data_IF_195333525653
#
_entry.id   IF_195333525653
#
_cell.length_a   1.000
_cell.length_b   1.000
_cell.length_c   1.000
_cell.angle_alpha   90.00
_cell.angle_beta   90.00
_cell.angle_gamma   90.00
#
_symmetry.space_group_name_H-M   'P 1'
#
loop_
_entity.id
_entity.type
_entity.pdbx_description
1 polymer ?
#
# COMPACT_ATOMS: atom_id res chain seq x y z
N UNK A 1 -21.18 -0.80 12.17
CA UNK A 1 -19.66 -0.75 12.31
C UNK A 1 -19.10 -0.73 12.78
N UNK A 2 -17.80 -0.95 13.19
CA UNK A 2 -17.00 -0.99 14.89
C UNK A 2 -15.46 -1.93 14.40
N UNK A 3 -14.69 -1.69 15.33
CA UNK A 3 -13.21 -2.80 15.24
C UNK A 3 -13.48 -4.01 16.23
N UNK A 4 -14.66 -4.60 15.14
CA UNK A 4 -15.02 -6.25 15.60
C UNK A 4 -14.67 -6.95 14.44
N UNK A 5 -13.47 -8.31 14.58
CA UNK A 5 -13.08 -8.43 13.88
C UNK A 5 -13.93 -9.89 13.18
N UNK A 6 -14.96 -9.32 11.95
CA UNK A 6 -15.35 -10.18 11.57
C UNK A 6 -16.13 -9.68 10.63
N UNK A 7 -15.55 -9.19 8.62
CA UNK A 7 -16.19 -8.86 7.78
C UNK A 7 -16.20 -10.35 6.83
N UNK A 8 -16.25 -9.78 5.76
CA UNK A 8 -16.06 -10.95 4.22
C UNK A 8 -14.55 -12.05 4.12
N UNK A 9 -14.05 -11.26 5.18
CA UNK A 9 -12.29 -11.93 5.07
C UNK A 9 -12.79 -13.29 5.80
N UNK A 10 -13.64 -13.43 6.73
CA UNK A 10 -13.51 -14.22 8.19
C UNK A 10 -13.78 -13.81 9.04
N UNK A 11 -13.65 -14.20 10.45
CA UNK A 11 -13.36 -14.06 11.71
C UNK A 11 -12.71 -13.89 12.27
N UNK A 12 -12.04 -13.55 13.59
CA UNK A 12 -11.12 -13.16 14.44
C UNK A 12 -10.57 -14.53 14.90
N UNK A 13 -10.86 -15.75 14.43
CA UNK A 13 -10.15 -17.05 14.63
C UNK A 13 -9.82 -17.54 13.54
N UNK A 14 -10.42 -16.89 12.09
CA UNK A 14 -9.56 -16.93 10.72
C UNK A 14 -8.52 -16.54 10.50
N UNK A 15 -8.50 -14.78 11.09
CA UNK A 15 -7.23 -14.06 10.92
C UNK A 15 -6.22 -14.59 12.12
N UNK A 16 -6.65 -15.36 13.23
CA UNK A 16 -5.49 -16.15 13.96
C UNK A 16 -4.98 -17.03 13.16
N UNK A 17 -5.83 -17.75 12.69
CA UNK A 17 -5.11 -18.78 12.00
C UNK A 17 -4.14 -18.58 10.84
N UNK A 18 -4.65 -17.31 9.96
CA UNK A 18 -3.83 -16.66 8.93
C UNK A 18 -2.43 -16.29 9.72
N UNK A 19 -2.64 -15.84 10.54
CA UNK A 19 -1.31 -14.93 11.09
C UNK A 19 -0.32 -15.62 11.32
N UNK A 20 -0.62 -16.76 12.03
CA UNK A 20 0.10 -17.45 12.69
C UNK A 20 0.64 -18.77 12.19
N UNK A 21 -0.02 -18.94 10.93
CA UNK A 21 0.48 -19.56 9.87
C UNK A 21 1.59 -19.30 8.66
N UNK A 22 1.47 -17.92 8.37
CA UNK A 22 2.12 -16.98 7.42
C UNK A 22 3.35 -16.58 8.26
N UNK A 23 3.03 -15.85 9.63
CA UNK A 23 4.80 -15.77 10.56
C UNK A 23 5.22 -17.29 11.08
N UNK A 24 5.13 -18.53 10.41
CA UNK A 24 5.64 -19.68 10.65
C UNK A 24 6.68 -19.69 9.27
N UNK A 25 5.67 -19.78 8.43
CA UNK A 25 6.75 -19.70 6.62
C UNK A 25 7.28 -18.08 6.75
N UNK A 26 7.33 -17.41 7.63
CA UNK A 26 8.34 -16.19 7.84
C UNK A 26 7.72 -15.41 6.35
N UNK A 27 6.54 -14.91 6.57
CA UNK A 27 5.84 -14.21 5.58
C UNK A 27 4.39 -13.56 6.83
N UNK A 28 4.97 -12.30 6.99
CA UNK A 28 4.73 -11.20 7.61
C UNK A 28 3.18 -10.42 7.36
N UNK A 29 2.33 -9.88 8.18
CA UNK A 29 1.53 -9.57 7.88
C UNK A 29 1.26 -8.31 8.63
N UNK A 30 0.65 -7.44 7.20
CA UNK A 30 0.69 -5.98 7.49
C UNK A 30 -0.98 -5.58 7.61
N UNK A 31 -1.79 -4.97 8.22
CA UNK A 31 -3.11 -4.69 8.67
C UNK A 31 -3.57 -3.35 7.81
N UNK A 32 -4.56 -3.18 6.86
CA UNK A 32 -5.18 -2.25 6.52
C UNK A 32 -6.38 -1.45 7.36
N UNK A 33 -5.73 -0.34 8.33
CA UNK A 33 -6.18 -0.03 9.40
C UNK A 33 -7.33 1.39 8.74
N UNK A 34 -8.08 1.65 9.20
CA UNK A 34 -9.16 2.32 8.85
C UNK A 34 -9.67 3.31 9.92
N UNK A 35 -8.90 4.50 10.58
CA UNK A 35 -9.43 5.20 11.64
C UNK A 35 -9.74 6.50 11.66
N UNK A 36 -9.19 6.98 10.19
CA UNK A 36 -9.62 8.13 10.33
C UNK A 36 -11.25 8.74 10.47
N UNK A 37 -11.94 8.17 9.59
CA UNK A 37 -13.06 8.37 10.04
C UNK A 37 -14.09 6.86 10.18
N UNK A 38 -15.40 7.13 10.23
CA UNK A 38 -16.47 5.86 10.48
C UNK A 38 -16.94 5.66 9.41
N UNK A 39 -18.12 6.07 8.65
CA UNK A 39 -18.82 5.70 7.56
C UNK A 39 -19.62 7.40 7.10
N UNK A 40 -19.50 6.98 5.56
CA UNK A 40 -20.34 8.06 4.90
C UNK A 40 -21.99 7.94 5.59
N UNK A 41 -22.82 8.52 4.61
CA UNK A 41 -24.27 7.98 4.69
C UNK A 41 -24.60 6.76 3.86
N UNK A 42 -25.23 5.61 4.32
CA UNK A 42 -25.80 4.54 2.98
C UNK A 42 -27.38 4.02 3.54
N UNK A 43 -28.24 3.35 2.48
CA UNK A 43 -29.46 2.94 3.00
C UNK A 43 -29.58 1.74 4.06
N UNK A 44 -27.82 1.34 3.97
CA UNK A 44 -27.71 0.26 5.43
C UNK A 44 -27.22 1.02 6.11
N UNK A 45 -27.40 0.23 7.46
CA UNK A 45 -26.64 0.86 8.85
C UNK A 45 -26.05 0.10 9.79
N UNK A 46 -26.01 -1.56 9.51
CA UNK A 46 -25.77 -2.60 9.91
C UNK A 46 -24.46 -3.21 9.04
N UNK A 47 -23.38 -3.23 9.53
CA UNK A 47 -22.09 -3.58 9.71
C UNK A 47 -22.01 -5.46 9.50
N UNK A 48 -21.09 -5.50 8.63
CA UNK A 48 -20.86 -7.32 8.59
C UNK A 48 -20.31 -7.82 9.56
N UNK A 49 -20.35 -6.92 11.08
CA UNK A 49 -20.14 -8.55 12.18
C UNK A 49 -21.49 -7.69 12.98
N UNK A 50 -22.48 -7.60 12.58
CA UNK A 50 -24.07 -7.16 12.88
C UNK A 50 -23.93 -6.19 13.71
N UNK A 51 -23.06 -5.13 13.68
CA UNK A 51 -22.85 -3.83 14.42
C UNK A 51 -23.54 -2.85 14.04
N UNK A 52 -24.63 -2.22 14.58
CA UNK A 52 -25.66 -0.99 13.86
C UNK A 52 -25.05 0.58 14.14
N UNK A 53 -25.37 1.45 13.18
CA UNK A 53 -25.03 2.35 13.53
C UNK A 53 -26.27 3.56 13.14
N UNK A 54 -26.40 4.67 13.71
CA UNK A 54 -26.97 6.25 13.35
C UNK A 54 -26.13 7.36 13.17
N UNK A 55 -26.15 7.11 11.33
CA UNK A 55 -25.31 8.36 10.74
C UNK A 55 -25.47 10.04 10.90
N UNK A 56 -26.64 9.85 11.09
CA UNK A 56 -27.25 11.09 11.60
C UNK A 56 -27.08 12.00 13.25
N UNK A 57 -26.96 10.92 13.62
CA UNK A 57 -26.66 11.39 15.11
C UNK A 57 -24.72 10.63 15.23
N UNK A 58 -24.21 10.68 14.56
CA UNK A 58 -23.15 9.85 14.96
C UNK A 58 -22.92 9.18 15.72
N UNK A 59 -23.89 8.15 15.91
CA UNK A 59 -23.60 7.08 16.80
C UNK A 59 -23.05 5.65 16.72
N UNK A 60 -21.97 4.87 17.32
CA UNK A 60 -21.60 3.91 16.63
C UNK A 60 -21.23 2.81 18.24
N UNK A 61 -22.53 2.45 18.27
CA UNK A 61 -23.01 1.99 19.72
C UNK A 61 -21.76 0.84 19.97
N UNK A 62 -21.34 -0.12 19.15
CA UNK A 62 -20.23 -0.90 18.86
C UNK A 62 -19.19 -0.39 19.78
N UNK A 63 -18.20 0.57 19.32
CA UNK A 63 -17.55 1.03 19.61
C UNK A 63 -16.74 2.18 20.64
N UNK A 64 -18.82 2.27 21.43
CA UNK A 64 -19.07 3.72 21.72
C UNK A 64 -19.18 4.82 21.86
N UNK A 65 -19.21 5.12 20.28
CA UNK A 65 -18.76 6.46 19.32
C UNK A 65 -20.20 7.04 19.27
N UNK A 66 -19.97 8.52 19.96
CA UNK A 66 -21.38 9.19 19.80
C UNK A 66 -20.80 10.87 19.18
N UNK A 67 -21.49 11.38 18.81
CA UNK A 67 -20.79 13.07 18.02
C UNK A 67 -20.39 13.59 18.50
N UNK A 68 -19.89 13.55 20.48
CA UNK A 68 -18.81 14.03 20.27
C UNK A 68 -17.22 14.03 20.10
N UNK A 69 -17.36 12.78 19.67
CA UNK A 69 -16.59 11.86 19.08
C UNK A 69 -15.38 11.86 18.01
N UNK A 70 -16.47 13.08 16.94
CA UNK A 70 -16.21 13.68 15.97
C UNK A 70 -15.73 15.02 15.90
N UNK A 71 -14.76 15.10 15.00
CA UNK A 71 -14.41 17.09 14.64
C UNK A 71 -16.54 17.61 14.42
N UNK A 72 -16.01 18.97 15.31
CA UNK A 72 -17.47 19.76 14.74
C UNK A 72 -16.73 21.68 15.07
N UNK A 73 -17.38 22.11 14.47
CA UNK A 73 -18.80 21.95 13.54
C UNK A 73 -18.53 21.11 12.13
N UNK A 74 -19.42 20.30 11.73
CA UNK A 74 -19.17 19.60 10.68
C UNK A 74 -19.44 20.55 9.44
N UNK A 75 -17.95 19.88 8.90
CA UNK A 75 -17.72 20.60 7.52
C UNK A 75 -17.04 18.91 6.34
N UNK A 76 -17.42 19.67 5.33
CA UNK A 76 -16.28 18.32 3.93
C UNK A 76 -15.12 19.65 3.77
N UNK A 77 -14.35 18.22 3.24
CA UNK A 77 -13.08 18.88 2.75
C UNK A 77 -13.60 19.00 1.07
N UNK A 78 -13.12 20.89 1.10
CA UNK A 78 -13.36 21.68 -0.45
C UNK A 78 -11.80 22.23 -0.95
N UNK A 79 -11.46 22.56 -0.02
CA UNK A 79 -10.10 23.48 0.37
C UNK A 79 -8.62 22.46 0.47
N UNK A 80 -7.84 21.79 -0.43
CA UNK A 80 -6.75 20.72 -0.32
C UNK A 80 -5.39 21.73 0.30
N UNK A 81 -5.58 23.05 0.04
CA UNK A 81 -4.63 24.28 0.09
C UNK A 81 -4.50 24.87 1.74
N UNK A 82 -6.13 23.80 2.59
CA UNK A 82 -6.11 24.40 3.97
C UNK A 82 -5.70 22.85 4.88
N UNK A 83 -4.41 22.95 5.70
CA UNK A 83 -4.44 21.81 6.10
C UNK A 83 -5.61 21.25 7.34
N UNK A 84 -5.84 22.62 7.97
CA UNK A 84 -6.64 22.47 8.66
C UNK A 84 -8.30 21.69 8.48
N UNK A 85 -8.53 22.08 7.20
CA UNK A 85 -9.72 21.53 6.37
C UNK A 85 -9.73 19.92 6.06
N UNK A 86 -8.51 19.74 5.36
CA UNK A 86 -7.70 18.46 5.06
C UNK A 86 -7.98 17.37 6.37
N UNK A 87 -7.94 18.03 7.94
CA UNK A 87 -7.51 17.20 8.60
C UNK A 87 -8.51 17.24 9.73
N UNK A 88 -9.64 18.26 9.86
CA UNK A 88 -10.80 18.48 10.45
C UNK A 88 -11.91 17.97 10.17
N UNK A 89 -12.23 18.02 8.70
CA UNK A 89 -13.37 18.46 8.17
C UNK A 89 -13.53 16.84 7.18
N UNK A 90 -14.77 16.42 6.65
CA UNK A 90 -15.27 14.91 6.39
C UNK A 90 -14.74 14.78 4.58
N UNK A 91 -13.62 13.46 4.55
CA UNK A 91 -13.44 13.31 2.95
C UNK A 91 -14.82 12.41 2.82
N UNK A 92 -15.20 13.20 1.72
CA UNK A 92 -16.52 12.78 0.93
C UNK A 92 -17.73 11.98 1.98
N UNK A 93 -17.96 13.08 2.72
CA UNK A 93 -19.06 12.53 3.68
C UNK A 93 -18.68 11.85 5.08
N UNK A 94 -17.53 10.94 4.86
CA UNK A 94 -17.15 10.15 5.92
C UNK A 94 -17.32 10.79 7.17
N UNK A 95 -17.68 10.23 8.12
CA UNK A 95 -17.84 11.12 9.49
C UNK A 95 -16.49 10.71 10.46
N UNK A 96 -15.91 11.85 10.41
CA UNK A 96 -14.69 12.20 10.82
C UNK A 96 -14.51 11.78 12.27
N UNK A 97 -13.26 11.28 12.76
CA UNK A 97 -13.40 10.68 14.54
C UNK A 97 -12.38 12.25 14.99
N UNK A 98 -12.60 12.40 15.85
CA UNK A 98 -11.26 13.79 16.42
C UNK A 98 -10.24 12.68 17.42
N UNK A 99 -9.22 12.70 16.68
CA UNK A 99 -8.31 11.55 17.61
C UNK A 99 -7.45 12.94 18.21
N UNK A 100 -8.26 13.86 19.05
CA UNK A 100 -7.02 15.09 19.67
C UNK A 100 -8.36 14.08 21.19
N UNK A 101 -9.37 13.90 20.80
CA UNK A 101 -9.84 13.20 22.59
C UNK A 101 -9.10 12.11 22.87
N UNK A 102 -9.22 11.99 24.43
CA UNK A 102 -8.54 10.71 24.68
C UNK A 102 -9.07 9.37 24.56
N UNK A 103 -10.76 9.04 24.62
CA UNK A 103 -11.25 8.16 24.45
C UNK A 103 -11.21 7.36 23.09
N UNK A 104 -11.05 8.64 21.57
CA UNK A 104 -10.65 8.13 20.63
C UNK A 104 -9.30 7.29 20.61
N UNK A 105 -8.21 7.83 21.02
CA UNK A 105 -7.10 7.27 20.65
C UNK A 105 -6.83 6.26 21.98
N UNK A 106 -7.67 5.71 22.35
CA UNK A 106 -7.86 4.62 23.45
C UNK A 106 -8.36 3.47 22.69
N UNK A 107 -10.22 4.06 22.24
CA UNK A 107 -10.40 2.82 21.54
C UNK A 107 -9.08 2.53 20.00
N UNK A 108 -8.83 3.54 19.61
CA UNK A 108 -7.66 2.97 17.93
C UNK A 108 -6.66 2.40 18.69
N UNK A 109 -6.56 2.50 19.75
CA UNK A 109 -5.06 1.59 20.64
C UNK A 109 -5.75 0.53 20.87
N UNK A 110 -6.86 0.18 21.48
CA UNK A 110 -7.21 -0.88 21.73
C UNK A 110 -6.96 -1.72 20.55
N UNK A 111 -7.57 -1.28 19.93
CA UNK A 111 -8.01 -2.08 18.07
C UNK A 111 -6.79 -2.78 17.43
N UNK A 112 -5.53 -1.50 17.93
CA UNK A 112 -4.25 -1.99 16.98
C UNK A 112 -3.75 -2.93 17.71
N UNK A 113 -3.65 -2.91 19.08
CA UNK A 113 -2.92 -3.82 20.35
C UNK A 113 -3.77 -5.15 20.06
N UNK A 114 -5.25 -5.41 20.25
CA UNK A 114 -5.45 -6.52 19.71
C UNK A 114 -4.58 -7.10 18.63
N UNK A 115 -4.49 -6.18 16.94
CA UNK A 115 -4.29 -6.77 16.21
C UNK A 115 -2.46 -7.34 16.04
N UNK A 116 -1.68 -6.74 17.04
CA UNK A 116 -0.91 -7.25 17.70
C UNK A 116 -0.43 -8.17 18.44
N UNK A 117 -1.21 -8.34 19.11
CA UNK A 117 -1.32 -9.88 20.10
C UNK A 117 -1.54 -10.68 18.98
N UNK A 118 -2.81 -10.57 17.96
CA UNK A 118 -3.07 -11.50 17.25
C UNK A 118 -1.85 -11.87 16.07
N UNK A 119 -0.81 -11.51 16.02
CA UNK A 119 0.39 -11.66 15.49
C UNK A 119 0.93 -10.65 13.80
N UNK A 120 0.23 -9.43 13.67
CA UNK A 120 0.30 -8.50 12.69
C UNK A 120 1.64 -8.13 13.05
N UNK A 121 2.58 -7.70 11.90
CA UNK A 121 3.51 -7.43 12.15
C UNK A 121 3.81 -5.67 11.85
N UNK A 122 2.53 -5.08 11.49
CA UNK A 122 2.42 -3.81 11.22
C UNK A 122 1.27 -3.46 10.63
N UNK A 123 0.48 -1.86 10.17
CA UNK A 123 -0.18 -1.13 9.54
C UNK A 123 0.63 -0.62 8.58
N UNK A 124 -0.84 -0.25 7.56
CA UNK A 124 -1.38 0.61 6.40
C UNK A 124 -2.03 1.53 7.09
N UNK A 125 -1.76 2.62 7.07
CA UNK A 125 -2.61 3.76 7.98
C UNK A 125 -3.46 4.23 7.02
N UNK A 126 -4.63 3.91 6.38
CA UNK A 126 -5.42 4.76 5.52
C UNK A 126 -5.61 6.19 6.01
N UNK A 127 -5.95 6.75 4.73
CA UNK A 127 -6.33 8.53 4.68
C UNK A 127 -5.03 9.08 6.03
N UNK A 128 -3.84 8.48 5.90
CA UNK A 128 -3.12 9.03 7.17
C UNK A 128 -3.23 10.85 6.86
N UNK A 129 -3.00 11.22 5.26
CA UNK A 129 -3.20 12.91 5.43
C UNK A 129 -4.22 13.57 5.69
N UNK A 130 -5.35 13.35 6.33
CA UNK A 130 -6.54 13.15 6.52
C UNK A 130 -6.56 13.30 8.37
N UNK A 131 -5.40 13.01 8.91
CA UNK A 131 -5.18 12.93 10.32
C UNK A 131 -3.82 13.83 10.95
N UNK A 132 -3.94 14.73 12.13
CA UNK A 132 -2.98 15.09 12.96
C UNK A 132 -1.18 14.25 12.90
N UNK A 133 -0.36 14.76 12.36
CA UNK A 133 0.99 13.96 12.71
C UNK A 133 1.18 13.35 13.93
N UNK A 134 1.00 14.70 14.86
CA UNK A 134 1.01 14.84 16.37
C UNK A 134 -0.06 13.61 17.49
N UNK A 135 -1.28 13.67 16.46
CA UNK A 135 -2.45 12.78 17.10
C UNK A 135 -1.68 11.08 16.56
N UNK A 136 -1.46 10.78 15.64
CA UNK A 136 -1.02 9.77 14.70
C UNK A 136 0.85 9.37 15.50
N UNK A 137 1.62 10.36 16.07
CA UNK A 137 2.75 9.96 17.04
C UNK A 137 1.83 9.35 18.58
N UNK A 138 0.81 10.27 19.06
CA UNK A 138 0.17 10.39 20.08
C UNK A 138 -0.02 8.05 20.15
N UNK A 139 -1.02 7.88 19.15
CA UNK A 139 -1.31 6.83 18.59
C UNK A 139 -0.06 5.50 18.85
N UNK A 140 0.81 5.56 17.41
CA UNK A 140 1.68 4.93 17.17
C UNK A 140 2.80 5.03 18.51
N UNK A 141 2.92 5.63 19.55
CA UNK A 141 3.61 5.58 20.92
C UNK A 141 3.06 4.97 21.44
N UNK A 142 2.12 4.49 21.69
CA UNK A 142 0.82 3.69 22.96
C UNK A 142 0.63 2.52 22.41
N UNK A 143 0.88 2.08 21.02
CA UNK A 143 0.97 0.70 20.92
C UNK A 143 2.21 -0.40 21.39
N UNK A 144 1.92 -1.53 21.74
CA UNK A 144 3.07 -2.66 22.24
C UNK A 144 4.15 -3.01 21.30
N UNK A 145 4.59 -3.86 21.83
CA UNK A 145 5.97 -4.18 20.67
C UNK A 145 5.38 -5.21 20.53
N UNK A 146 5.55 -6.08 19.48
CA UNK A 146 5.13 -7.24 18.41
C UNK A 146 5.21 -8.33 19.27
N UNK A 147 4.34 -9.11 18.97
CA UNK A 147 3.93 -10.46 20.02
C UNK A 147 5.34 -11.37 19.42
N UNK A 148 5.85 -11.47 20.92
CA UNK A 148 7.38 -12.99 20.47
C UNK A 148 7.12 -14.04 20.24
N UNK A 149 5.68 -14.42 20.08
CA UNK A 149 5.27 -15.55 20.34
C UNK A 149 5.13 -16.04 18.80
N UNK A 150 4.61 -14.74 17.51
CA UNK A 150 4.63 -15.49 16.12
C UNK A 150 6.23 -15.17 15.64
N UNK A 151 7.33 -15.06 16.19
CA UNK A 151 8.54 -15.56 16.02
C UNK A 151 9.05 -13.49 15.41
N UNK A 152 8.76 -12.75 16.45
CA UNK A 152 9.08 -11.41 16.24
C UNK A 152 10.59 -11.54 16.88
N UNK A 153 11.10 -10.72 17.02
CA UNK A 153 12.09 -10.53 17.99
C UNK A 153 11.65 -9.14 19.59
N UNK A 154 12.43 -9.51 20.54
CA UNK A 154 11.94 -8.97 21.96
C UNK A 154 12.30 -7.36 21.57
N UNK A 155 11.68 -6.51 21.86
CA UNK A 155 11.48 -5.04 21.90
C UNK A 155 10.97 -4.94 20.22
N UNK A 156 10.79 -6.05 19.26
CA UNK A 156 10.24 -4.84 17.96
C UNK A 156 8.88 -4.54 17.73
N UNK A 157 9.29 -3.24 16.62
CA UNK A 157 8.09 -2.25 16.83
C UNK A 157 7.10 -2.62 15.79
N UNK A 158 5.73 -2.51 15.57
CA UNK A 158 5.04 -2.17 14.38
C UNK A 158 5.73 -1.40 13.69
N UNK A 159 6.06 -2.14 11.98
CA UNK A 159 5.75 -1.47 10.58
C UNK A 159 4.62 -0.76 10.41
N UNK A 160 4.93 0.93 10.39
CA UNK A 160 3.62 1.61 9.98
C UNK A 160 4.22 2.01 8.53
N UNK A 161 3.61 2.08 8.15
CA UNK A 161 3.63 3.02 6.69
C UNK A 161 2.29 3.78 5.92
N UNK A 162 2.22 4.90 5.87
CA UNK A 162 0.97 5.85 5.94
C UNK A 162 1.07 6.26 4.42
N UNK A 163 -0.53 6.59 4.54
CA UNK A 163 -1.04 6.70 2.80
C UNK A 163 -0.82 7.70 2.97
N UNK A 164 -0.21 9.17 2.19
CA UNK A 164 -0.21 10.37 2.27
C UNK A 164 0.04 10.61 1.04
N UNK A 165 -0.89 11.18 -0.12
CA UNK A 165 -1.69 11.61 -1.34
C UNK A 165 -0.59 12.79 -1.26
N UNK A 166 0.16 13.56 -2.57
CA UNK A 166 0.65 14.47 -3.03
C UNK A 166 0.13 15.70 -2.71
N UNK A 167 0.00 16.70 -3.33
CA UNK A 167 -0.76 17.75 -3.22
C UNK A 167 -1.50 18.64 -2.29
N UNK A 168 -1.58 19.87 -2.55
CA UNK A 168 -2.02 20.65 -1.52
C UNK A 168 -1.13 21.18 -0.61
N UNK A 169 -1.62 21.28 0.95
CA UNK A 169 -0.93 22.04 1.49
C UNK A 169 -0.59 20.94 3.00
N UNK A 170 -1.05 19.83 2.77
CA UNK A 170 -0.40 18.84 3.83
C UNK A 170 0.82 18.05 3.01
N UNK A 171 1.96 17.85 3.33
CA UNK A 171 3.01 17.23 2.64
C UNK A 171 3.59 15.69 3.02
N UNK A 172 3.74 14.27 2.31
CA UNK A 172 4.40 13.39 2.70
C UNK A 172 5.50 13.54 3.67
N UNK A 173 5.94 14.86 3.54
CA UNK A 173 7.23 14.72 4.15
C UNK A 173 6.63 15.03 6.01
N UNK A 174 6.08 15.32 6.57
CA UNK A 174 5.01 16.24 7.61
C UNK A 174 5.01 14.39 8.30
N UNK A 175 4.65 13.41 7.68
CA UNK A 175 4.72 12.19 8.15
C UNK A 175 6.29 11.10 8.38
N UNK A 176 7.12 11.25 7.66
CA UNK A 176 8.50 10.62 7.54
C UNK A 176 9.31 10.22 8.61
N UNK A 177 8.59 11.21 9.92
CA UNK A 177 9.25 10.77 11.47
C UNK A 177 8.45 9.34 12.14
N UNK A 178 7.27 9.65 11.42
CA UNK A 178 6.20 8.71 12.13
C UNK A 178 6.72 7.23 11.84
N UNK A 179 7.25 6.91 10.62
CA UNK A 179 7.12 5.45 9.57
C UNK A 179 7.15 6.14 8.07
N UNK A 180 7.01 4.96 7.50
CA UNK A 180 7.50 4.76 6.51
C UNK A 180 5.83 5.75 5.43
N UNK A 181 6.21 6.37 4.12
CA UNK A 181 4.95 7.04 3.41
C UNK A 181 5.03 6.28 2.00
N UNK A 182 3.60 6.19 1.75
CA UNK A 182 3.04 5.89 0.33
C UNK A 182 3.56 6.76 -0.60
N UNK A 183 4.80 6.80 -1.59
CA UNK A 183 5.50 7.43 -2.46
C UNK A 183 4.64 7.50 -3.82
N UNK A 184 3.41 8.11 -3.98
CA UNK A 184 2.53 8.28 -4.78
C UNK A 184 3.19 8.79 -6.47
N UNK A 185 4.31 9.95 -6.21
CA UNK A 185 4.97 10.37 -7.19
C UNK A 185 5.84 9.36 -7.85
N UNK A 186 6.38 7.93 -7.60
CA UNK A 186 6.76 6.77 -8.11
C UNK A 186 5.67 6.40 -9.12
N UNK A 187 4.37 6.44 -8.36
CA UNK A 187 3.51 5.56 -9.24
C UNK A 187 3.11 6.44 -10.79
N UNK A 188 3.18 7.75 -10.28
CA UNK A 188 2.82 8.89 -11.11
C UNK A 188 4.39 8.65 -12.92
N UNK A 189 5.53 8.52 -11.78
CA UNK A 189 6.34 8.67 -12.98
C UNK A 189 6.52 7.95 -13.89
N UNK A 190 6.25 6.09 -13.04
CA UNK A 190 6.55 4.91 -13.51
C UNK A 190 5.12 5.21 -14.86
N UNK A 191 3.98 5.90 -14.58
CA UNK A 191 3.02 5.92 -15.50
C UNK A 191 3.19 6.61 -16.76
N UNK A 192 3.81 8.21 -16.48
CA UNK A 192 4.66 8.61 -17.83
C UNK A 192 5.71 7.77 -18.30
N UNK A 193 6.69 7.20 -17.85
CA UNK A 193 7.73 6.87 -18.42
C UNK A 193 7.26 5.43 -19.08
N UNK A 194 6.32 4.32 -18.56
CA UNK A 194 6.12 3.24 -19.05
C UNK A 194 4.71 3.63 -19.67
N UNK A 195 3.85 4.32 -20.01
CA UNK A 195 2.97 4.93 -21.20
C UNK A 195 3.45 5.17 -21.96
N UNK A 196 4.97 6.06 -22.14
CA UNK A 196 5.39 6.59 -23.52
C UNK A 196 5.46 8.28 -23.26
N UNK A 197 4.39 8.81 -22.43
CA UNK A 197 4.95 10.06 -21.84
C UNK A 197 6.46 10.81 -22.03
N UNK A 198 7.35 9.64 -21.06
CA UNK A 198 8.66 10.30 -21.31
C UNK A 198 9.41 8.95 -21.62
N UNK A 199 10.82 8.92 -22.26
CA UNK A 199 11.44 8.19 -22.50
C UNK A 199 12.33 7.33 -21.22
N UNK A 200 12.47 6.49 -21.05
CA UNK A 200 13.30 5.41 -20.58
C UNK A 200 14.52 6.24 -19.69
N UNK A 201 15.46 6.91 -20.57
CA UNK A 201 16.56 7.19 -20.04
C UNK A 201 16.29 7.99 -18.87
N UNK A 202 15.15 9.30 -18.52
CA UNK A 202 14.79 9.72 -17.41
C UNK A 202 14.84 9.34 -16.11
N UNK A 203 14.51 7.53 -16.65
CA UNK A 203 14.81 6.66 -14.91
C UNK A 203 16.48 6.84 -14.35
N UNK A 204 17.70 7.43 -15.48
CA UNK A 204 18.63 7.95 -14.75
C UNK A 204 18.75 8.51 -13.35
N UNK A 205 17.68 9.75 -13.33
CA UNK A 205 17.70 10.19 -11.86
C UNK A 205 16.42 9.86 -11.03
N UNK A 206 16.41 8.26 -10.95
CA UNK A 206 15.37 7.82 -10.68
C UNK A 206 15.71 8.03 -8.68
N UNK A 207 14.95 8.61 -8.43
CA UNK A 207 14.90 8.64 -6.49
C UNK A 207 15.66 9.89 -5.82
N UNK A 208 15.65 10.52 -7.19
CA UNK A 208 17.01 11.97 -6.87
C UNK A 208 15.70 12.69 -6.08
N UNK A 209 16.50 13.38 -5.29
CA UNK A 209 15.75 14.53 -4.69
C UNK A 209 15.03 15.49 -6.17
N UNK A 210 15.64 15.88 -7.05
CA UNK A 210 15.16 16.65 -8.39
C UNK A 210 13.53 16.35 -8.68
N UNK A 211 13.36 14.64 -7.58
CA UNK A 211 11.60 14.68 -8.50
C UNK A 211 10.85 14.42 -7.51
N UNK A 212 11.57 15.51 -6.33
CA UNK A 212 10.49 15.54 -5.18
C UNK A 212 10.07 14.42 -4.22
N UNK A 213 10.51 13.19 -4.56
CA UNK A 213 10.51 11.93 -3.76
C UNK A 213 11.01 11.96 -2.35
N UNK A 214 10.23 11.63 -1.65
CA UNK A 214 11.11 11.42 0.04
C UNK A 214 12.05 10.71 -0.37
N UNK A 215 13.07 10.69 1.12
CA UNK A 215 14.23 9.73 1.11
C UNK A 215 14.01 8.48 1.13
N UNK A 216 15.16 7.51 0.47
CA UNK A 216 14.24 6.08 0.36
C UNK A 216 14.13 5.46 1.29
N UNK A 217 14.53 5.39 2.10
CA UNK A 217 14.75 5.36 3.98
C UNK A 217 13.13 5.41 4.49
N UNK A 218 12.32 6.07 4.01
CA UNK A 218 11.03 6.49 4.28
C UNK A 218 9.64 6.84 3.17
N UNK A 219 10.48 5.64 2.21
CA UNK A 219 9.44 5.34 1.37
C UNK A 219 8.60 3.92 0.80
N UNK A 220 7.53 4.03 0.95
CA UNK A 220 7.19 2.76 0.48
C UNK A 220 6.07 2.96 -0.75
N UNK A 221 7.17 2.16 -1.95
CA UNK A 221 6.77 2.20 -3.56
C UNK A 221 6.07 1.44 -4.18
N UNK A 222 4.85 1.90 -5.19
CA UNK A 222 4.35 1.10 -6.02
C UNK A 222 4.21 1.47 -6.77
N UNK A 223 3.75 0.41 -8.19
CA UNK A 223 3.15 1.22 -9.41
C UNK A 223 1.96 1.31 -9.31
N UNK A 224 1.20 0.68 -8.69
CA UNK A 224 -0.43 0.91 -8.52
C UNK A 224 -0.83 0.59 -7.09
N UNK A 225 -2.08 1.17 -6.55
CA UNK A 225 -2.57 0.57 -5.21
C UNK A 225 -4.14 0.06 -5.63
N UNK A 226 -4.79 -0.04 -4.61
CA UNK A 226 -6.13 -0.61 -5.15
C UNK A 226 -6.90 0.61 -5.84
N UNK A 227 -6.65 1.90 -5.62
CA UNK A 227 -7.49 2.87 -5.67
C UNK A 227 -6.64 3.73 -7.25
N UNK A 228 -5.81 3.81 -7.77
CA UNK A 228 -4.92 4.43 -8.53
C UNK A 228 -5.18 3.29 -9.88
N UNK A 229 -5.48 2.03 -9.26
CA UNK A 229 -5.77 0.88 -11.01
C UNK A 229 -7.69 0.94 -11.50
N UNK A 230 -8.17 1.95 -10.18
CA UNK A 230 -9.63 2.12 -10.56
C UNK A 230 -9.63 3.29 -11.16
N UNK A 231 -8.78 4.84 -10.78
CA UNK A 231 -9.43 5.69 -11.56
C UNK A 231 -8.42 6.37 -12.41
N UNK A 232 -8.56 7.12 -13.49
CA UNK A 232 -8.79 6.49 -14.71
C UNK A 232 -6.62 7.24 -15.41
N UNK A 233 -6.11 7.50 -14.62
CA UNK A 233 -4.44 7.80 -14.65
C UNK A 233 -3.27 7.31 -13.80
N UNK A 234 -3.00 5.46 -13.73
CA UNK A 234 -1.99 5.10 -13.45
C UNK A 234 -2.12 3.27 -14.44
N UNK A 235 -0.67 2.71 -14.27
CA UNK A 235 -0.52 1.54 -14.95
C UNK A 235 -1.58 1.09 -13.53
N UNK A 236 -2.25 0.11 -14.44
CA UNK A 236 -2.63 -1.36 -13.92
C UNK A 236 -2.59 -2.85 -14.65
N UNK A 237 -3.04 -4.04 -14.24
CA UNK A 237 -2.86 -5.56 -14.93
C UNK A 237 -3.15 -5.40 -16.38
N UNK A 238 -3.92 -4.47 -16.64
CA UNK A 238 -4.51 -3.76 -18.31
C UNK A 238 -3.42 -3.70 -18.87
N UNK A 239 -2.13 -2.83 -18.38
CA UNK A 239 -1.39 -1.96 -19.17
C UNK A 239 -0.38 -2.93 -19.90
N UNK A 240 -0.43 -3.00 -20.96
CA UNK A 240 0.91 -3.44 -21.40
C UNK A 240 2.21 -3.28 -20.88
N UNK A 241 2.54 -2.04 -20.76
CA UNK A 241 4.12 -1.86 -19.86
C UNK A 241 4.09 -2.30 -18.44
N UNK A 242 3.15 -2.56 -17.80
CA UNK A 242 3.02 -2.93 -15.69
C UNK A 242 3.93 -3.95 -15.86
N UNK A 243 4.14 -5.12 -16.52
CA UNK A 243 4.93 -5.78 -15.74
C UNK A 243 6.51 -5.13 -15.99
N UNK A 244 7.05 -4.71 -17.07
CA UNK A 244 8.44 -3.75 -17.35
C UNK A 244 8.31 -2.98 -16.03
N UNK A 245 7.40 -2.13 -15.99
CA UNK A 245 7.46 -0.80 -15.01
C UNK A 245 7.77 -1.82 -13.46
N UNK A 246 7.18 -3.06 -12.98
CA UNK A 246 7.45 -3.58 -12.14
C UNK A 246 8.59 -4.16 -12.05
N UNK A 247 9.45 -4.60 -12.61
CA UNK A 247 10.50 -5.28 -13.42
C UNK A 247 11.24 -3.84 -12.79
N UNK A 248 11.15 -2.70 -13.18
CA UNK A 248 12.01 -1.74 -12.77
C UNK A 248 12.18 -1.09 -11.11
N UNK A 249 10.83 -1.09 -10.71
CA UNK A 249 10.23 -1.25 -9.90
C UNK A 249 11.63 -1.76 -8.49
N UNK A 250 11.18 -3.17 -8.93
CA UNK A 250 11.96 -4.40 -8.44
C UNK A 250 13.43 -4.59 -7.82
N UNK A 251 13.68 -4.07 -9.48
CA UNK A 251 15.35 -3.76 -9.59
C UNK A 251 16.08 -2.60 -9.60
N UNK A 252 15.34 -1.50 -9.02
CA UNK A 252 16.06 -0.41 -8.19
C UNK A 252 15.94 -0.56 -6.71
N UNK A 253 17.00 0.21 -6.43
CA UNK A 253 17.07 -0.05 -4.89
C UNK A 253 16.44 1.02 -4.02
N UNK A 254 15.30 1.80 -4.58
CA UNK A 254 14.79 2.83 -4.19
C UNK A 254 13.62 2.59 -3.42
N UNK A 255 13.13 3.10 -2.22
CA UNK A 255 12.03 2.90 -1.30
C UNK A 255 11.56 0.87 -1.26
N UNK A 256 10.78 0.78 -0.35
CA UNK A 256 10.15 -0.15 -0.28
C UNK A 256 9.43 -0.71 -0.97
N UNK A 257 9.23 -1.78 -1.87
CA UNK A 257 8.15 -2.11 -2.68
C UNK A 257 6.89 -2.89 -2.28
N UNK A 258 5.82 -2.43 -2.66
CA UNK A 258 4.30 -3.11 -2.49
C UNK A 258 4.39 -3.46 -3.81
N UNK A 259 3.46 -4.46 -3.81
CA UNK A 259 2.90 -5.21 -5.20
C UNK A 259 1.23 -5.49 -5.05
N UNK A 260 0.28 -4.76 -5.99
CA UNK A 260 -0.32 -5.06 -6.14
C UNK A 260 -1.02 -6.23 -6.30
N UNK A 261 -2.12 -7.54 -5.91
CA UNK A 261 -2.55 -8.15 -6.11
C UNK A 261 -4.12 -8.13 -6.02
N UNK A 262 -4.31 -8.22 -7.67
CA UNK A 262 -6.03 -7.93 -7.91
C UNK A 262 -6.84 -8.90 -8.35
N UNK A 263 -8.37 -8.22 -8.29
CA UNK A 263 -9.09 -9.27 -8.99
C UNK A 263 -9.44 -8.21 -10.04
N UNK A 264 -10.20 -9.71 -10.79
CA UNK A 264 -10.75 -8.65 -12.37
C UNK A 264 -12.07 -7.76 -12.28
N UNK A 265 -11.98 -6.55 -12.82
CA UNK A 265 -13.41 -5.55 -12.68
C UNK A 265 -13.25 -4.75 -13.97
N UNK A 266 -14.21 -4.32 -14.23
CA UNK A 266 -14.69 -3.52 -15.40
C UNK A 266 -15.42 -2.31 -15.08
N UNK A 267 -15.90 -2.02 -14.00
CA UNK A 267 -16.06 -1.01 -13.37
C UNK A 267 -15.44 -0.46 -11.86
N UNK A 268 -15.12 0.45 -11.96
CA UNK A 268 -14.64 1.21 -10.83
C UNK A 268 -15.07 0.88 -9.28
N UNK A 269 -16.23 0.79 -9.55
CA UNK A 269 -17.37 0.19 -8.16
C UNK A 269 -17.11 -1.64 -7.71
N UNK A 270 -16.98 -2.44 -8.53
CA UNK A 270 -16.69 -3.41 -8.74
C UNK A 270 -16.17 -4.16 -7.66
N UNK A 271 -17.21 -4.53 -6.69
CA UNK A 271 -16.47 -5.71 -5.83
C UNK A 271 -15.94 -7.41 -6.23
N UNK A 272 -14.96 -7.50 -5.11
CA UNK A 272 -14.63 -9.07 -5.42
C UNK A 272 -15.41 -10.25 -6.18
N UNK A 273 -14.84 -10.59 -6.65
CA UNK A 273 -15.29 -12.22 -7.41
C UNK A 273 -16.28 -12.84 -5.77
N UNK A 274 -17.61 -12.97 -6.14
CA UNK A 274 -18.40 -13.59 -5.00
C UNK A 274 -19.62 -14.37 -5.48
N UNK A 275 -20.45 -14.76 -4.61
CA UNK A 275 -21.30 -15.85 -4.65
C UNK A 275 -22.71 -15.35 -4.74
N UNK A 276 -22.58 -14.04 -5.76
CA UNK A 276 -24.24 -13.47 -5.18
C UNK A 276 -24.86 -12.72 -4.24
N UNK A 277 -24.17 -13.07 -2.41
CA UNK A 277 -24.70 -13.35 -1.57
C UNK A 277 -23.21 -12.31 -0.63
N UNK A 278 -22.56 -11.68 -1.42
CA UNK A 278 -21.32 -10.99 -0.76
C UNK A 278 -20.50 -12.14 -0.51
N UNK A 279 -20.72 -13.35 -0.09
CA UNK A 279 -19.36 -14.04 0.56
C UNK A 279 -18.69 -14.01 -0.92
N UNK A 280 -17.12 -13.92 -0.49
CA UNK A 280 -16.00 -13.87 -1.09
C UNK A 280 -16.15 -15.39 -1.73
N UNK A 281 -15.55 -15.60 -3.44
CA UNK A 281 -15.02 -16.84 -3.66
C UNK A 281 -13.55 -17.04 -3.59
N UNK A 282 -13.26 -17.85 -3.08
CA UNK A 282 -11.29 -17.96 -3.37
C UNK A 282 -11.16 -18.18 -4.47
N UNK A 283 -9.77 -17.51 -4.57
CA UNK A 283 -8.62 -18.16 -5.85
C UNK A 283 -8.36 -19.37 -6.03
N UNK A 284 -8.98 -20.16 -7.44
CA UNK A 284 -8.10 -21.33 -7.86
C UNK A 284 -6.79 -20.69 -8.47
N UNK A 285 -6.02 -21.96 -7.47
CA UNK A 285 -4.60 -22.23 -8.28
C UNK A 285 -4.67 -23.28 -9.17
N UNK A 286 -4.07 -22.98 -10.43
CA UNK A 286 -4.03 -23.72 -11.28
C UNK A 286 -3.22 -24.47 -11.62
N UNK A 287 -3.17 -25.67 -12.69
CA UNK A 287 -2.04 -26.55 -12.72
C UNK A 287 -0.24 -25.61 -12.99
N UNK A 288 -0.64 -24.85 -13.85
CA UNK A 288 0.66 -23.99 -13.94
C UNK A 288 0.96 -22.93 -12.82
N UNK A 289 0.08 -22.69 -12.02
CA UNK A 289 0.40 -21.66 -10.84
C UNK A 289 -0.04 -20.39 -10.53
N UNK A 290 -0.54 -20.40 -12.08
CA UNK A 290 -1.50 -18.96 -12.12
C UNK A 290 -2.75 -19.23 -11.27
N UNK A 291 -3.44 -18.33 -11.21
CA UNK A 291 -4.69 -18.19 -10.56
C UNK A 291 -6.12 -18.01 -11.34
N UNK A 292 -7.18 -18.82 -11.09
CA UNK A 292 -8.64 -18.21 -11.29
C UNK A 292 -9.14 -17.88 -10.79
N UNK A 293 -10.97 -17.96 -10.80
CA UNK A 293 -12.21 -17.85 -10.15
C UNK A 293 -11.96 -16.74 -9.96
N UNK A 294 -11.49 -15.43 -11.37
CA UNK A 294 -11.56 -14.11 -11.42
C UNK A 294 -10.23 -13.25 -10.52
N UNK A 295 -9.63 -13.95 -10.26
CA UNK A 295 -8.24 -13.61 -9.76
C UNK A 295 -7.19 -13.21 -10.41
N UNK A 296 -6.72 -12.03 -10.81
CA UNK A 296 -5.08 -11.38 -11.25
C UNK A 296 -4.17 -12.36 -10.81
N UNK A 297 -3.63 -11.99 -9.68
CA UNK A 297 -2.90 -12.80 -9.08
C UNK A 297 -1.09 -12.37 -9.61
N UNK A 298 -1.47 -11.20 -9.77
CA UNK A 298 0.10 -10.78 -9.90
C UNK A 298 1.35 -11.11 -9.87
N UNK A 299 1.29 -10.99 -8.75
CA UNK A 299 2.14 -11.78 -7.46
C UNK A 299 2.92 -13.13 -7.75
N UNK A 300 2.21 -13.97 -8.75
CA UNK A 300 2.13 -15.13 -9.33
C UNK A 300 2.69 -15.19 -10.84
N UNK A 301 2.88 -13.96 -11.37
CA UNK A 301 3.60 -13.92 -12.87
C UNK A 301 4.99 -14.29 -12.53
N UNK A 302 5.09 -15.25 -13.29
CA UNK A 302 7.04 -15.83 -13.72
C UNK A 302 7.79 -14.43 -13.88
N UNK A 303 7.22 -13.48 -14.55
CA UNK A 303 8.22 -12.04 -14.50
C UNK A 303 8.35 -11.32 -13.53
N UNK A 304 7.34 -11.43 -12.72
CA UNK A 304 6.98 -10.92 -11.19
C UNK A 304 7.53 -11.39 -10.04
N UNK A 305 7.26 -12.72 -9.86
CA UNK A 305 8.11 -13.39 -8.95
C UNK A 305 9.83 -13.60 -8.98
N UNK A 306 10.06 -13.99 -10.19
CA UNK A 306 11.45 -13.93 -10.20
C UNK A 306 12.12 -12.55 -10.33
N UNK A 307 11.80 -11.70 -10.51
CA UNK A 307 12.16 -10.38 -10.13
C UNK A 307 12.26 -9.76 -8.57
N UNK A 308 11.15 -10.39 -8.05
CA UNK A 308 11.25 -10.49 -6.46
C UNK A 308 12.53 -11.15 -5.71
N UNK A 309 12.86 -12.09 -6.39
CA UNK A 309 14.01 -13.37 -6.51
C UNK A 309 15.29 -12.61 -6.81
N UNK A 310 15.46 -11.46 -7.70
CA UNK A 310 16.57 -10.90 -8.35
C UNK A 310 16.61 -9.80 -7.29
N UNK A 311 15.40 -9.08 -6.65
CA UNK A 311 15.82 -8.16 -5.52
C UNK A 311 16.52 -8.91 -4.15
N UNK A 312 15.65 -9.59 -4.17
CA UNK A 312 16.29 -10.20 -3.04
C UNK A 312 18.01 -10.61 -2.80
N UNK A 313 18.21 -11.46 -4.40
CA UNK A 313 20.25 -11.39 -4.73
C UNK A 313 20.81 -10.39 -4.82
N UNK A 314 20.27 -9.42 -5.25
CA UNK A 314 20.73 -7.94 -4.55
C UNK A 314 20.45 -7.28 -3.61
N UNK A 315 20.45 -7.75 -3.15
CA UNK A 315 19.91 -6.93 -1.82
C UNK A 315 21.07 -6.15 -1.25
N UNK A 316 20.92 -4.66 -0.79
CA UNK A 316 22.29 -4.06 -0.55
C UNK A 316 23.36 -3.26 -1.62
N UNK A 317 23.28 -3.64 -2.64
CA UNK A 317 24.24 -3.19 -3.59
C UNK A 317 23.38 -2.05 -4.13
N UNK A 318 24.27 -0.73 -5.14
CA UNK A 318 23.96 -0.17 -5.55
C UNK A 318 23.78 0.31 -6.97
N UNK A 319 22.83 0.86 -7.88
CA UNK A 319 22.67 0.66 -9.16
C UNK A 319 24.57 1.57 -9.37
N UNK A 320 24.82 0.72 -10.27
CA UNK A 320 26.46 0.78 -11.08
C UNK A 320 26.14 0.50 -12.60
N UNK A 321 26.77 0.93 -13.39
CA UNK A 321 27.05 0.42 -14.70
C UNK A 321 25.78 0.79 -15.79
N UNK A 322 25.38 1.99 -15.43
CA UNK A 322 24.23 2.64 -15.73
C UNK A 322 24.53 3.21 -17.64
N UNK A 323 23.43 2.32 -18.57
CA UNK A 323 23.72 2.78 -19.95
C UNK A 323 22.36 3.17 -20.15
N UNK A 324 21.98 3.82 -21.29
CA UNK A 324 20.83 4.67 -22.00
C UNK A 324 21.57 5.01 -23.14
N UNK A 325 20.72 4.45 -24.48
CA UNK A 325 20.62 4.95 -25.26
C UNK A 325 20.07 6.30 -26.03
N UNK A 326 20.13 7.21 -25.09
CA UNK A 326 19.30 8.42 -25.33
C UNK A 326 17.82 8.48 -25.75
N UNK A 327 17.02 7.46 -25.03
CA UNK A 327 15.76 7.21 -25.70
C UNK A 327 15.11 6.01 -24.22
N UNK A 328 14.44 4.92 -25.22
CA UNK A 328 14.08 3.74 -24.18
C UNK A 328 14.23 2.73 -24.77
N UNK A 329 15.45 2.39 -24.72
CA UNK A 329 16.45 1.26 -24.06
C UNK A 329 17.35 2.01 -22.85
N UNK A 330 17.32 1.00 -22.08
CA UNK A 330 18.60 1.68 -20.73
C UNK A 330 18.84 0.05 -20.25
N UNK A 331 20.08 -0.35 -19.33
CA UNK A 331 20.50 -1.62 -18.97
C UNK A 331 21.19 -0.59 -17.87
N UNK A 332 21.32 -1.36 -16.48
CA UNK A 332 22.22 -1.20 -15.66
C UNK A 332 22.39 -2.42 -14.94
N UNK A 333 23.31 -2.34 -13.79
CA UNK A 333 24.35 -3.57 -12.85
C UNK A 333 23.43 -2.81 -11.61
N UNK A 334 23.38 -3.91 -10.76
CA UNK A 334 23.27 -3.67 -9.52
C UNK A 334 24.11 -4.81 -8.43
N UNK A 335 25.55 -3.88 -8.34
CA UNK A 335 26.71 -4.24 -7.86
C UNK A 335 27.27 -5.27 -8.93
N UNK A 336 27.68 -6.00 -8.17
CA UNK A 336 28.40 -7.52 -8.99
C UNK A 336 27.77 -8.99 -8.80
N UNK A 337 25.83 -8.42 -8.71
CA UNK A 337 24.97 -9.43 -8.38
C UNK A 337 23.83 -9.56 -9.12
N UNK A 338 23.72 -9.01 -9.96
CA UNK A 338 22.39 -8.70 -11.05
C UNK A 338 22.87 -7.69 -12.23
N UNK A 339 22.54 -8.03 -13.45
CA UNK A 339 22.05 -7.42 -14.21
C UNK A 339 20.96 -7.10 -15.07
N UNK A 340 20.39 -5.95 -15.17
CA UNK A 340 19.25 -6.31 -16.16
C UNK A 340 18.94 -5.09 -17.50
N UNK A 341 18.08 -5.34 -18.29
CA UNK A 341 18.09 -4.30 -19.58
C UNK A 341 16.68 -4.33 -19.92
N UNK A 342 16.11 -2.91 -20.39
CA UNK A 342 14.65 -2.50 -20.50
C UNK A 342 14.98 -2.30 -22.05
N UNK A 343 14.02 -2.94 -22.71
CA UNK A 343 13.39 -2.20 -23.87
C UNK A 343 12.44 -1.94 -24.45
N UNK A 344 11.37 -0.88 -24.47
CA UNK A 344 9.85 -0.63 -24.91
C UNK A 344 10.13 0.76 -25.88
N UNK A 345 11.37 0.06 -27.38
CA UNK A 345 11.19 0.12 -28.44
C UNK A 345 10.52 -0.72 -29.34
N UNK A 346 10.34 -0.13 -30.41
CA UNK A 346 9.75 -1.20 -31.20
C UNK A 346 11.23 -2.53 -32.29
N UNK A 347 12.33 -1.39 -32.05
CA UNK A 347 13.59 -2.57 -33.03
C UNK A 347 13.98 -3.29 -32.02
N UNK A 348 14.57 -4.38 -32.61
CA UNK A 348 15.75 -5.26 -31.45
C UNK A 348 16.85 -4.36 -31.44
N UNK A 349 17.39 -4.57 -29.68
CA UNK A 349 18.41 -3.98 -29.55
C UNK A 349 19.59 -5.11 -29.43
N UNK A 350 20.23 -4.97 -29.86
CA UNK A 350 21.94 -5.89 -30.14
C UNK A 350 23.29 -5.13 -29.68
N UNK A 351 23.54 -5.39 -28.26
CA UNK A 351 24.47 -4.68 -27.65
C UNK A 351 25.51 -5.30 -26.69
N UNK A 352 26.42 -5.63 -26.50
CA UNK A 352 27.45 -5.91 -25.42
C UNK A 352 27.23 -5.52 -24.37
N UNK A 353 27.11 -6.32 -22.88
CA UNK A 353 27.14 -5.33 -21.71
C UNK A 353 28.35 -5.76 -20.74
N UNK A 354 28.90 -5.02 -20.45
CA UNK A 354 30.01 -5.63 -19.22
C UNK A 354 28.85 -6.00 -17.79
N UNK A 355 28.62 -7.29 -18.05
CA UNK A 355 28.21 -7.41 -17.05
C UNK A 355 28.93 -8.40 -15.69
N UNK A 356 28.63 -8.74 -14.44
CA UNK A 356 29.35 -9.22 -13.43
C UNK A 356 30.05 -10.89 -13.97
N UNK A 357 31.01 -11.19 -12.86
CA UNK A 357 31.49 -12.36 -14.18
C UNK A 357 30.24 -13.62 -13.51
N UNK A 358 29.70 -14.82 -14.10
CA UNK A 358 29.77 -15.92 -13.90
C UNK A 358 28.21 -16.38 -14.65
N UNK A 359 27.88 -17.58 -14.80
CA UNK A 359 26.81 -18.40 -15.89
C UNK A 359 25.09 -17.52 -15.68
N UNK A 360 24.73 -16.87 -16.42
CA UNK A 360 22.98 -16.23 -16.14
C UNK A 360 22.29 -16.83 -16.99
N UNK A 361 21.12 -17.56 -15.77
CA UNK A 361 19.97 -17.95 -16.60
C UNK A 361 19.02 -17.03 -16.89
N UNK A 362 19.14 -17.02 -17.99
CA UNK A 362 17.82 -15.69 -19.19
C UNK A 362 16.46 -15.91 -18.16
#
# INVERSE_FOLDING_TARGET
MSYKLNTRSGDANDFLNMTTRCNRVGVRIYVDVVFNHMTGDHETNVGTAGSTADFSAFSYPAVPYKKKHFHHPVCDINNYDNATEVRDCQLVGLKDLNQTMPLVRQKIVEYLNKLINLGVAGFRVDAAKHMWPEDLKAIYNALKNLNTQHGFQSGSRPYIYQEVAHGGAVKPSDYKDLGDVTEFLVASELFNVFSGHKPLKHLKSWGSPSLGMLPSENALVFVDNHDTQRNSGGLNYKSANYKVATAFLLAHPYGQPRMTSSYYFDRTDQGPPNDGKENIMSPVINRDGSCGGGWVCEHRWPSIYRMVVFRNVVHNTKVENWWDNGNNQIAFSRGNKGFIVFNTEGTKMDRIFQASYGNYLN
#
